data_IF_939244456035
#
_entry.id   IF_939244456035
#
_cell.length_a   1.000
_cell.length_b   1.000
_cell.length_c   1.000
_cell.angle_alpha   90.00
_cell.angle_beta   90.00
_cell.angle_gamma   90.00
#
_symmetry.space_group_name_H-M   'P 1'
#
loop_
_entity.id
_entity.type
_entity.pdbx_description
1 polymer ?
#
# COMPACT_ATOMS: atom_id res chain seq x y z
N UNK A 1 5.46 -7.14 -23.80
CA UNK A 1 4.00 -7.04 -22.95
C UNK A 1 3.38 -8.32 -22.76
N UNK A 2 2.69 -7.81 -21.59
CA UNK A 2 1.50 -8.89 -21.08
C UNK A 2 0.04 -8.79 -21.47
N UNK A 3 -0.86 -9.00 -21.32
CA UNK A 3 -2.17 -9.21 -21.00
C UNK A 3 -2.40 -9.46 -19.59
N UNK A 4 -3.88 -9.49 -19.03
CA UNK A 4 -3.86 -9.38 -17.27
C UNK A 4 -3.72 -10.95 -17.30
N UNK A 5 -3.35 -12.06 -17.73
CA UNK A 5 -3.20 -13.46 -17.35
C UNK A 5 -2.01 -13.62 -17.37
N UNK A 6 -1.00 -12.99 -17.92
CA UNK A 6 0.74 -12.92 -18.29
C UNK A 6 0.80 -13.89 -19.42
N UNK A 7 -0.10 -13.79 -20.54
CA UNK A 7 0.21 -14.65 -21.39
C UNK A 7 0.57 -12.95 -22.54
N UNK A 8 2.00 -13.49 -23.25
CA UNK A 8 2.41 -12.87 -24.03
C UNK A 8 1.76 -12.32 -25.41
N UNK A 9 2.23 -11.92 -26.57
CA UNK A 9 1.86 -11.80 -28.08
C UNK A 9 2.09 -13.10 -28.48
N UNK A 10 2.42 -14.14 -27.82
CA UNK A 10 2.57 -15.42 -28.53
C UNK A 10 1.88 -16.14 -27.62
N UNK A 11 0.26 -17.23 -27.89
CA UNK A 11 -0.70 -17.22 -26.74
C UNK A 11 0.30 -18.39 -26.12
N UNK A 12 1.00 -19.24 -27.13
CA UNK A 12 1.71 -20.19 -26.31
C UNK A 12 2.78 -20.07 -24.65
N UNK A 13 3.44 -18.37 -24.90
CA UNK A 13 4.60 -18.08 -23.84
C UNK A 13 3.66 -17.29 -22.79
N UNK A 14 3.87 -17.41 -21.39
CA UNK A 14 3.68 -16.70 -20.65
C UNK A 14 4.95 -16.47 -19.62
N UNK A 15 5.08 -14.93 -19.10
CA UNK A 15 5.83 -14.01 -18.83
C UNK A 15 5.68 -14.18 -17.06
N UNK A 16 6.59 -13.81 -16.36
CA UNK A 16 6.28 -13.91 -14.87
C UNK A 16 7.62 -13.29 -14.46
N UNK A 17 7.27 -12.13 -13.29
CA UNK A 17 8.98 -12.06 -12.75
C UNK A 17 9.29 -10.66 -13.17
N UNK A 18 10.52 -10.25 -13.03
CA UNK A 18 11.25 -8.93 -13.44
C UNK A 18 11.36 -8.98 -15.38
N UNK A 19 11.19 -9.50 -15.79
CA UNK A 19 10.67 -9.81 -17.67
C UNK A 19 9.22 -8.73 -17.50
N UNK A 20 8.51 -8.32 -17.12
CA UNK A 20 7.55 -7.62 -17.60
C UNK A 20 7.41 -6.54 -16.26
N UNK A 21 6.62 -5.71 -17.02
CA UNK A 21 5.34 -4.68 -16.13
C UNK A 21 4.37 -5.49 -15.63
N UNK A 22 4.28 -4.40 -14.67
CA UNK A 22 3.36 -4.87 -14.25
C UNK A 22 1.89 -3.46 -13.92
N UNK A 23 0.56 -4.05 -13.84
CA UNK A 23 -0.65 -2.88 -14.10
C UNK A 23 -0.55 -2.23 -12.46
N UNK A 24 0.04 -1.13 -12.31
CA UNK A 24 0.25 -0.34 -11.22
C UNK A 24 -1.42 0.25 -10.92
N UNK A 25 -1.44 -0.36 -9.69
CA UNK A 25 -2.90 0.56 -8.78
C UNK A 25 -3.23 1.81 -9.01
N UNK A 26 -2.32 2.83 -8.14
CA UNK A 26 -1.82 4.15 -7.83
C UNK A 26 -1.70 4.87 -9.03
N UNK A 27 -1.28 3.88 -10.38
CA UNK A 27 -1.58 5.13 -11.35
C UNK A 27 -2.60 5.18 -12.32
N UNK A 28 -2.81 3.67 -12.31
CA UNK A 28 -3.93 2.73 -13.61
C UNK A 28 -3.03 2.89 -14.89
N UNK A 29 -1.91 2.31 -14.64
CA UNK A 29 -0.76 2.26 -15.75
C UNK A 29 0.27 1.08 -15.47
N UNK A 30 0.91 0.48 -16.86
CA UNK A 30 1.90 -0.44 -16.70
C UNK A 30 3.22 0.50 -15.90
N UNK A 31 3.79 -0.14 -14.97
CA UNK A 31 5.15 0.00 -14.11
C UNK A 31 5.94 -1.24 -14.27
N UNK A 32 7.80 -0.76 -13.84
CA UNK A 32 8.10 -1.96 -13.96
C UNK A 32 8.94 -2.13 -12.34
N UNK A 33 7.98 -2.63 -11.61
CA UNK A 33 7.98 -3.43 -10.38
C UNK A 33 9.20 -4.71 -9.99
N UNK A 34 10.35 -4.61 -10.02
CA UNK A 34 11.01 -5.79 -9.55
C UNK A 34 10.92 -6.27 -8.18
N UNK A 35 10.07 -7.08 -7.69
CA UNK A 35 9.61 -7.64 -6.13
C UNK A 35 9.79 -8.94 -6.38
N UNK A 36 10.41 -9.69 -5.24
CA UNK A 36 9.76 -11.52 -5.11
C UNK A 36 8.36 -11.47 -5.14
N UNK A 37 7.97 -10.57 -4.30
CA UNK A 37 6.19 -10.92 -3.94
C UNK A 37 5.26 -11.43 -5.75
N UNK A 38 5.64 -10.16 -6.39
CA UNK A 38 5.20 -9.64 -7.49
C UNK A 38 5.82 -11.30 -8.60
N UNK A 39 6.79 -11.54 -8.30
CA UNK A 39 7.61 -12.57 -9.33
C UNK A 39 6.41 -13.83 -8.99
N UNK A 40 6.35 -13.97 -7.51
CA UNK A 40 5.79 -15.58 -6.53
C UNK A 40 4.15 -15.64 -7.46
N UNK A 41 3.76 -14.48 -7.23
CA UNK A 41 2.24 -14.40 -7.34
C UNK A 41 2.06 -14.29 -8.96
N UNK A 42 2.95 -13.61 -9.84
CA UNK A 42 2.27 -13.51 -11.50
C UNK A 42 3.20 -15.56 -12.09
N UNK A 43 4.38 -15.84 -11.18
CA UNK A 43 4.52 -17.40 -11.49
C UNK A 43 2.78 -18.14 -10.76
N UNK A 44 2.51 -18.13 -10.11
CA UNK A 44 1.61 -18.99 -9.72
C UNK A 44 0.15 -18.76 -10.53
N UNK A 45 0.47 -17.80 -10.98
CA UNK A 45 -1.08 -17.46 -12.01
C UNK A 45 -0.90 -17.69 -13.28
N UNK A 46 0.10 -17.72 -13.50
CA UNK A 46 0.66 -18.04 -14.96
C UNK A 46 0.41 -19.92 -15.36
N UNK A 47 0.97 -21.00 -14.14
CA UNK A 47 0.63 -22.11 -13.91
C UNK A 47 -0.79 -22.40 -13.74
N UNK A 48 -1.54 -21.01 -13.43
CA UNK A 48 -2.69 -21.91 -13.37
C UNK A 48 -3.68 -21.37 -15.00
N UNK A 49 -3.07 -20.41 -15.43
CA UNK A 49 -3.67 -19.92 -16.84
C UNK A 49 -3.13 -20.20 -18.02
N UNK A 50 -2.10 -21.11 -17.71
CA UNK A 50 -1.77 -21.82 -18.91
C UNK A 50 -2.97 -23.35 -19.22
N UNK A 51 -3.94 -23.47 -18.14
CA UNK A 51 -4.84 -24.13 -18.91
C UNK A 51 -5.81 -23.51 -19.25
N UNK A 52 -6.50 -22.28 -19.40
CA UNK A 52 -6.71 -21.22 -19.89
C UNK A 52 -6.88 -20.11 -19.17
N UNK A 53 -7.57 -19.20 -20.08
CA UNK A 53 -7.13 -17.61 -19.36
C UNK A 53 -8.34 -17.52 -17.98
N UNK A 54 -7.92 -18.07 -17.05
CA UNK A 54 -9.08 -18.40 -15.72
C UNK A 54 -8.94 -17.19 -15.01
N UNK A 55 -7.57 -16.63 -14.27
CA UNK A 55 -7.11 -16.09 -13.10
C UNK A 55 -6.85 -14.30 -13.37
N UNK A 56 -7.42 -13.08 -13.89
CA UNK A 56 -6.50 -12.19 -13.84
C UNK A 56 -5.68 -11.89 -13.07
N UNK A 57 -4.47 -11.09 -13.42
CA UNK A 57 -3.68 -10.46 -12.13
C UNK A 57 -4.77 -9.10 -11.71
N UNK A 58 -4.79 -8.75 -10.69
CA UNK A 58 -4.93 -7.70 -9.69
C UNK A 58 -3.79 -6.12 -9.62
N UNK A 59 -3.10 -6.61 -10.41
CA UNK A 59 -2.26 -5.37 -10.03
C UNK A 59 -0.84 -5.02 -9.26
N UNK A 60 -0.87 -4.43 -9.04
CA UNK A 60 0.53 -4.03 -7.85
C UNK A 60 0.48 -2.96 -7.22
N UNK A 61 1.19 -2.57 -6.25
CA UNK A 61 1.35 -1.03 -5.09
C UNK A 61 2.71 -0.82 -5.24
N UNK A 62 3.35 -1.92 -5.16
CA UNK A 62 5.13 -1.57 -4.92
C UNK A 62 4.95 -1.81 -3.13
N UNK A 63 4.50 -2.38 -2.80
CA UNK A 63 4.47 -2.83 -1.61
C UNK A 63 5.42 -3.66 -0.79
N UNK A 64 6.24 -2.76 0.14
CA UNK A 64 7.97 -3.29 0.37
C UNK A 64 7.93 -2.60 1.84
N UNK A 65 8.94 -3.08 2.48
CA UNK A 65 9.76 -2.65 3.94
C UNK A 65 11.01 -3.48 3.76
N UNK A 66 11.42 -2.83 4.77
CA UNK A 66 12.86 -2.77 5.75
C UNK A 66 13.36 -2.93 6.67
N UNK A 67 14.01 -3.50 7.53
CA UNK A 67 13.65 -3.94 8.52
C UNK A 67 15.59 -3.37 8.96
N UNK A 68 16.39 -2.11 9.49
CA UNK A 68 17.45 -1.40 9.68
C UNK A 68 17.85 -1.01 10.87
N UNK A 69 18.75 -1.50 11.75
CA UNK A 69 18.91 -0.75 12.76
C UNK A 69 17.99 -0.64 14.36
N UNK A 70 17.34 -2.03 14.41
CA UNK A 70 16.06 -1.83 15.00
C UNK A 70 14.77 -1.06 14.33
N UNK A 71 14.86 0.07 13.33
CA UNK A 71 13.62 0.14 12.83
C UNK A 71 13.33 -0.39 11.57
N UNK A 72 12.07 -0.31 11.07
CA UNK A 72 10.80 -0.31 9.89
C UNK A 72 10.89 0.64 9.71
N UNK A 73 10.80 0.06 8.41
CA UNK A 73 10.51 1.51 7.12
C UNK A 73 9.34 0.65 6.55
N UNK A 74 8.39 1.04 5.57
CA UNK A 74 7.14 0.05 5.41
C UNK A 74 6.84 1.13 3.97
N UNK A 75 6.54 0.85 3.08
CA UNK A 75 5.70 1.46 1.98
C UNK A 75 4.79 0.41 1.08
N UNK A 76 3.73 1.42 0.57
CA UNK A 76 2.95 0.98 -0.23
C UNK A 76 2.60 2.15 -1.19
N UNK A 77 2.39 1.67 -2.85
CA UNK A 77 1.90 3.70 -3.50
C UNK A 77 3.00 4.49 -4.08
N UNK A 78 2.89 5.74 -3.76
CA UNK A 78 3.23 6.57 -4.59
C UNK A 78 3.50 7.47 -3.13
N UNK A 79 4.95 7.78 -3.47
CA UNK A 79 5.42 9.08 -2.14
C UNK A 79 4.71 10.60 -3.20
N UNK A 80 4.84 11.44 -2.21
CA UNK A 80 4.19 12.92 -2.72
C UNK A 80 4.41 12.99 -3.71
N UNK A 81 5.71 13.09 -4.50
CA UNK A 81 6.50 13.31 -5.22
C UNK A 81 6.35 12.51 -6.39
N UNK A 82 6.28 11.52 -6.16
CA UNK A 82 5.94 10.24 -7.22
C UNK A 82 4.77 10.82 -7.67
N UNK A 83 3.33 11.34 -7.08
CA UNK A 83 2.03 11.17 -7.40
C UNK A 83 1.92 12.64 -8.48
N UNK A 84 2.95 13.50 -7.67
CA UNK A 84 3.28 15.20 -8.31
C UNK A 84 3.67 14.58 -9.99
N UNK A 85 4.69 13.94 -10.27
CA UNK A 85 5.46 14.07 -11.06
C UNK A 85 4.41 12.55 -12.26
N UNK A 86 3.86 12.18 -11.97
CA UNK A 86 2.72 10.95 -12.72
C UNK A 86 1.43 12.00 -12.78
N UNK A 87 1.62 13.88 -12.58
CA UNK A 87 0.26 14.27 -12.92
C UNK A 87 -0.52 14.42 -11.78
N UNK A 88 -0.98 13.84 -11.23
CA UNK A 88 -1.84 13.76 -10.03
C UNK A 88 -2.14 14.99 -9.16
N UNK A 89 -3.05 15.38 -9.06
CA UNK A 89 -3.38 16.60 -8.04
C UNK A 89 -3.57 15.79 -6.44
N UNK A 90 -2.50 15.72 -6.25
CA UNK A 90 -2.24 14.85 -4.60
C UNK A 90 -1.69 16.31 -3.61
N UNK A 91 -2.30 15.35 -2.03
CA UNK A 91 -1.75 16.17 -0.91
C UNK A 91 -1.21 14.95 -0.22
N UNK A 92 -0.53 15.29 0.80
CA UNK A 92 -0.14 14.14 1.98
C UNK A 92 -0.85 14.42 3.11
N UNK A 93 -0.80 13.69 4.55
CA UNK A 93 -0.68 14.22 5.62
C UNK A 93 0.41 13.51 6.22
N UNK A 94 1.08 14.02 6.85
CA UNK A 94 1.85 13.57 8.09
C UNK A 94 1.64 13.29 9.46
N UNK A 95 1.47 12.11 10.24
CA UNK A 95 0.93 11.80 11.59
C UNK A 95 2.10 11.20 12.50
N UNK A 96 2.10 11.81 13.43
CA UNK A 96 2.86 10.92 14.16
C UNK A 96 2.12 10.01 16.03
N UNK A 97 2.43 9.38 16.40
CA UNK A 97 1.74 9.06 17.69
C UNK A 97 2.10 7.80 18.26
N UNK A 98 2.35 7.34 19.20
CA UNK A 98 2.57 6.14 19.83
C UNK A 98 1.46 5.16 19.59
N UNK A 99 1.97 3.90 19.24
CA UNK A 99 1.08 2.23 18.72
C UNK A 99 0.57 2.48 19.81
N UNK A 100 0.29 2.17 20.69
CA UNK A 100 -0.43 2.06 21.70
C UNK A 100 0.02 3.02 23.00
N UNK A 101 -1.52 2.79 24.08
CA UNK A 101 -1.54 3.87 24.88
C UNK A 101 -0.21 3.71 25.92
N UNK A 102 0.07 5.08 26.08
CA UNK A 102 0.95 5.59 27.16
C UNK A 102 1.51 4.63 28.22
N UNK A 103 0.36 4.38 29.04
CA UNK A 103 0.00 3.50 30.34
C UNK A 103 0.54 2.11 30.17
N UNK A 104 0.64 1.59 28.67
CA UNK A 104 1.47 0.61 28.77
C UNK A 104 2.47 0.17 28.91
N UNK A 105 3.65 -0.44 29.49
CA UNK A 105 4.76 -0.59 29.81
C UNK A 105 6.17 -0.65 28.93
N UNK A 106 5.43 -0.85 27.76
CA UNK A 106 6.58 -0.05 26.53
C UNK A 106 5.39 0.09 25.55
N UNK A 107 5.77 0.99 24.90
CA UNK A 107 5.67 1.76 23.78
C UNK A 107 6.51 2.87 22.67
N UNK A 108 6.17 2.89 21.58
CA UNK A 108 7.20 3.64 20.45
C UNK A 108 6.45 4.05 19.29
N UNK A 109 6.96 5.19 19.16
CA UNK A 109 6.52 6.21 17.85
C UNK A 109 6.24 5.60 16.64
N UNK A 110 4.86 5.54 16.14
CA UNK A 110 4.92 5.47 14.37
C UNK A 110 4.88 6.85 13.82
N UNK A 111 5.56 7.13 12.92
CA UNK A 111 5.78 8.38 11.92
C UNK A 111 5.03 7.69 10.53
N UNK A 112 3.76 8.09 10.61
CA UNK A 112 3.02 7.91 8.95
C UNK A 112 3.14 9.22 7.79
N UNK A 113 3.35 8.74 6.85
CA UNK A 113 2.89 9.87 5.12
C UNK A 113 1.67 8.82 4.81
N UNK A 114 0.73 9.66 4.35
CA UNK A 114 -0.24 9.39 4.05
C UNK A 114 -0.77 10.31 2.96
N UNK A 115 -0.64 9.49 1.08
CA UNK A 115 -0.51 10.70 0.08
C UNK A 115 -2.23 10.13 -0.52
N UNK A 116 -2.95 11.16 -0.58
CA UNK A 116 -4.04 11.21 -1.43
C UNK A 116 -4.06 11.96 -2.65
N UNK A 117 -5.23 11.38 -3.18
CA UNK A 117 -5.93 12.29 -4.44
C UNK A 117 -6.36 13.49 -3.67
N UNK A 118 -6.65 14.91 -3.94
CA UNK A 118 -7.53 15.78 -3.66
C UNK A 118 -9.09 16.20 -3.50
N UNK A 119 -9.32 15.75 -5.03
CA UNK A 119 -10.82 15.27 -5.49
C UNK A 119 -11.48 14.19 -5.06
N UNK A 120 -11.02 13.06 -4.90
CA UNK A 120 -11.41 11.73 -4.74
C UNK A 120 -11.72 11.19 -3.21
N UNK A 121 -10.19 11.82 -2.79
CA UNK A 121 -9.41 11.50 -1.27
C UNK A 121 -9.23 9.73 -1.11
N UNK A 122 -9.33 9.36 -2.64
CA UNK A 122 -8.29 7.74 -2.70
C UNK A 122 -6.85 8.07 -2.37
N UNK A 123 -6.47 7.13 -1.43
CA UNK A 123 -5.06 6.76 -1.05
C UNK A 123 -4.44 6.14 -2.27
N UNK A 124 -3.55 7.09 -2.59
CA UNK A 124 -2.41 7.08 -3.50
C UNK A 124 -1.14 6.11 -2.97
N UNK A 125 -0.92 6.29 -1.59
CA UNK A 125 0.46 5.65 -1.01
C UNK A 125 0.28 6.15 0.52
N UNK A 126 1.53 4.91 1.10
CA UNK A 126 1.61 5.34 2.49
C UNK A 126 2.98 4.86 2.53
N UNK A 127 3.42 5.54 3.74
CA UNK A 127 4.89 5.53 4.49
C UNK A 127 4.72 5.23 5.76
N UNK A 128 5.24 4.34 6.24
CA UNK A 128 5.58 3.82 7.36
C UNK A 128 6.76 3.88 8.60
N UNK A 129 7.30 4.23 9.35
CA UNK A 129 8.48 4.35 10.07
C UNK A 129 8.26 4.37 11.74
N UNK A 130 8.87 3.17 12.13
CA UNK A 130 8.83 2.86 13.52
C UNK A 130 9.40 2.05 14.18
N UNK A 131 9.95 1.93 15.53
CA UNK A 131 10.78 0.53 15.70
C UNK A 131 9.66 -0.40 16.23
N UNK A 132 8.30 -0.37 16.09
CA UNK A 132 7.06 -1.72 15.61
C UNK A 132 7.49 -2.42 14.23
N UNK A 133 7.09 -2.66 14.61
CA UNK A 133 6.93 -3.66 13.32
C UNK A 133 5.58 -3.13 12.39
N UNK A 134 6.04 -2.85 11.19
CA UNK A 134 4.51 -1.50 10.44
C UNK A 134 4.50 -2.19 9.25
N UNK A 135 5.05 -3.67 8.95
CA UNK A 135 5.04 -4.17 7.67
C UNK A 135 3.65 -4.45 6.96
N UNK A 136 3.26 -5.11 7.85
CA UNK A 136 1.82 -5.07 7.21
C UNK A 136 0.75 -4.61 7.17
N UNK A 137 1.21 -3.34 7.87
CA UNK A 137 0.41 -1.60 7.75
C UNK A 137 0.18 -1.15 6.32
N UNK A 138 1.34 -1.64 5.65
CA UNK A 138 1.72 -1.11 3.64
C UNK A 138 0.32 -1.57 3.32
N UNK A 139 -0.24 -3.21 3.32
CA UNK A 139 -1.00 -3.23 2.39
C UNK A 139 -2.80 -3.25 2.14
N UNK A 140 -2.91 -1.76 2.85
CA UNK A 140 -4.41 -1.14 3.20
C UNK A 140 -5.00 -0.63 1.81
N UNK A 141 -4.06 -0.39 0.89
CA UNK A 141 -4.59 0.39 -0.65
C UNK A 141 -4.79 -0.56 -1.70
N UNK A 142 -4.82 -1.57 -1.93
CA UNK A 142 -5.34 -2.16 -2.97
C UNK A 142 -6.59 -2.44 -3.22
N UNK A 143 -7.37 -2.07 -2.19
CA UNK A 143 -8.97 -1.66 -2.76
C UNK A 143 -9.34 -0.17 -3.14
N UNK A 144 -8.49 0.66 -3.30
CA UNK A 144 -9.07 2.00 -3.84
C UNK A 144 -9.31 2.84 -2.54
N UNK A 145 -9.19 2.43 -1.51
CA UNK A 145 -9.66 2.91 -0.14
C UNK A 145 -9.30 4.17 0.04
N UNK A 146 -10.38 5.18 0.15
CA UNK A 146 -10.10 6.58 0.51
C UNK A 146 -9.86 6.91 2.06
N UNK A 147 -9.42 8.43 2.42
CA UNK A 147 -9.49 9.10 3.57
C UNK A 147 -10.43 8.58 4.43
N UNK A 148 -11.79 8.26 4.11
CA UNK A 148 -12.88 8.63 4.67
C UNK A 148 -13.15 6.87 4.84
N UNK A 149 -12.73 6.14 4.22
CA UNK A 149 -12.82 4.69 4.63
C UNK A 149 -11.83 3.77 5.43
N UNK A 150 -10.74 4.68 5.44
CA UNK A 150 -9.41 4.08 6.13
C UNK A 150 -9.81 4.94 7.82
N UNK A 151 -10.41 6.13 7.76
CA UNK A 151 -10.86 6.58 9.17
C UNK A 151 -11.25 5.98 10.01
N UNK A 152 -12.66 4.99 9.52
CA UNK A 152 -13.54 4.35 10.21
C UNK A 152 -13.36 2.86 10.08
N UNK A 153 -12.49 2.26 9.45
CA UNK A 153 -11.98 1.05 9.19
C UNK A 153 -12.25 0.12 10.26
N UNK A 154 -12.88 -1.01 10.49
CA UNK A 154 -13.01 -1.77 11.63
C UNK A 154 -11.71 -2.35 11.65
N UNK A 155 -10.96 -1.82 13.00
CA UNK A 155 -9.53 -2.87 12.92
C UNK A 155 -9.46 -3.25 14.48
N UNK A 156 -8.95 -4.65 14.85
CA UNK A 156 -8.58 -5.08 16.15
C UNK A 156 -8.29 -3.85 17.17
N UNK A 157 -8.75 -3.91 18.42
CA UNK A 157 -8.10 -3.37 19.30
C UNK A 157 -7.92 -4.49 20.55
N UNK A 158 -6.80 -4.18 20.91
CA UNK A 158 -6.54 -4.94 22.35
C UNK A 158 -5.08 -4.07 22.86
N UNK A 159 -5.32 -3.42 23.96
CA UNK A 159 -4.49 -2.12 24.68
C UNK A 159 -2.89 -2.84 24.52
N UNK A 160 -2.73 -4.20 24.51
CA UNK A 160 -1.32 -4.76 24.18
C UNK A 160 -0.79 -4.81 22.81
N UNK A 161 -1.75 -4.31 21.94
CA UNK A 161 -1.68 -4.88 20.23
C UNK A 161 -1.53 -2.78 19.65
N UNK A 162 -2.76 -2.13 20.14
CA UNK A 162 -3.05 -0.69 19.64
C UNK A 162 -3.89 0.11 20.51
N UNK A 163 -4.24 1.17 19.79
CA UNK A 163 -5.39 1.62 20.33
C UNK A 163 -6.59 1.81 19.90
N UNK A 164 -7.73 2.07 19.91
CA UNK A 164 -9.55 2.21 20.14
C UNK A 164 -9.46 2.52 18.61
N UNK A 165 -8.61 3.64 17.92
CA UNK A 165 -8.17 3.81 16.74
C UNK A 165 -6.84 3.45 16.32
N UNK A 166 -6.41 2.54 15.43
CA UNK A 166 -5.33 2.11 15.05
C UNK A 166 -4.54 3.43 14.27
N UNK A 167 -3.11 3.51 14.17
CA UNK A 167 -2.53 4.37 13.77
C UNK A 167 -2.83 4.35 12.47
N UNK A 168 -2.82 3.80 11.64
CA UNK A 168 -4.02 4.21 10.19
C UNK A 168 -5.30 4.70 10.21
N UNK A 169 -5.92 4.63 10.97
CA UNK A 169 -7.15 4.99 10.97
C UNK A 169 -6.83 6.90 11.69
N UNK A 170 -5.99 6.82 12.52
CA UNK A 170 -5.62 7.98 13.33
C UNK A 170 -5.04 9.07 12.09
N UNK A 171 -4.42 8.47 11.04
CA UNK A 171 -3.26 9.34 9.91
C UNK A 171 -4.31 9.01 9.06
N UNK A 172 -5.41 9.11 9.12
CA UNK A 172 -6.78 8.89 7.61
C UNK A 172 -7.41 10.33 8.56
N UNK A 173 -7.52 10.14 9.75
CA UNK A 173 -8.44 11.12 10.43
C UNK A 173 -7.80 12.65 10.37
N UNK A 174 -6.33 12.43 10.26
CA UNK A 174 -5.87 13.88 10.74
C UNK A 174 -5.50 14.23 9.38
N UNK A 175 -5.51 13.41 8.04
CA UNK A 175 -6.22 14.17 6.64
C UNK A 175 -7.20 14.50 6.56
N UNK A 176 -8.41 13.73 7.31
CA UNK A 176 -9.61 14.34 6.95
C UNK A 176 -10.05 16.26 7.79
N UNK A 177 -9.16 16.00 8.79
CA UNK A 177 -9.33 17.41 9.66
C UNK A 177 -8.44 18.27 8.48
N UNK A 178 -7.35 17.86 8.13
CA UNK A 178 -6.56 18.59 7.79
C UNK A 178 -6.92 19.61 6.68
N UNK A 179 -8.25 19.06 5.55
CA UNK A 179 -9.29 19.85 4.82
C UNK A 179 -10.37 19.78 5.14
N UNK A 180 -10.88 19.77 6.56
CA UNK A 180 -11.75 20.61 7.01
C UNK A 180 -13.70 19.57 7.56
N UNK A 181 -12.96 17.93 6.92
CA UNK A 181 -14.09 17.10 6.91
C UNK A 181 -14.24 16.24 8.18
N UNK A 182 -13.84 16.62 9.09
CA UNK A 182 -13.32 16.51 10.03
C UNK A 182 -13.11 16.85 11.47
#
# INVERSE_FOLDING_TARGET
ITNEYGQSSDPDIYVAGDLRTIHYNPTNAPEYIPLATNAVRQGTLAGINIFGNQWPEMGAQGTSAIALFGHTLAMTGLTYQRALNAGIDADYVLFEDNYRPEFMPSTTKITSIMVYEKKSLRILGAQFYSKHDVSQSANLIQNQNTLKDLAFVDMLFQPYYGRPFNFINLAAQAGLRKIGLL
#
